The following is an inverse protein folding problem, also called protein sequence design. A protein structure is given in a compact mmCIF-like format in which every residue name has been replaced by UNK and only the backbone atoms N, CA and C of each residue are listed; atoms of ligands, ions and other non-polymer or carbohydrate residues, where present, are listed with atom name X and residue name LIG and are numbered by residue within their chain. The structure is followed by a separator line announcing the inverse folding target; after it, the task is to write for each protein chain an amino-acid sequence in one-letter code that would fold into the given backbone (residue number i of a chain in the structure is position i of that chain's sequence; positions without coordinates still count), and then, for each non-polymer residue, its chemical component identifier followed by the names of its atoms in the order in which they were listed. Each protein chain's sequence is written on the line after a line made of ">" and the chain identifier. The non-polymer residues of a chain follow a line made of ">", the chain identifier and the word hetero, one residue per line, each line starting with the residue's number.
data_IF_374121310398
#
_entry.id   IF_374121310398
#
_cell.length_a   1.000
_cell.length_b   1.000
_cell.length_c   1.000
_cell.angle_alpha   90.00
_cell.angle_beta   90.00
_cell.angle_gamma   90.00
#
_symmetry.space_group_name_H-M   'P 1'
#
loop_
_entity.id
_entity.type
_entity.pdbx_description
1 polymer ?
#
# COMPACT_ATOMS: atom_id res chain seq x y z
N UNK A 1 11.95 -22.55 5.32
CA UNK A 1 10.56 -22.09 4.52
C UNK A 1 11.14 -22.27 3.08
N UNK A 2 10.24 -22.97 2.55
CA UNK A 2 10.58 -23.45 0.73
C UNK A 2 10.08 -22.20 0.11
N UNK A 3 10.26 -22.01 -1.23
CA UNK A 3 10.25 -20.56 -1.92
C UNK A 3 8.76 -19.70 -1.81
N UNK A 4 8.19 -20.95 -2.30
CA UNK A 4 6.81 -20.48 -2.77
C UNK A 4 6.10 -20.10 -1.45
N UNK A 5 6.24 -20.33 -0.29
CA UNK A 5 5.81 -20.33 0.76
C UNK A 5 6.98 -18.53 1.11
N UNK A 6 7.20 -18.44 1.10
CA UNK A 6 8.02 -17.01 1.69
C UNK A 6 7.72 -16.43 0.52
N UNK A 7 7.08 -16.67 -0.77
CA UNK A 7 6.43 -15.36 -1.41
C UNK A 7 5.04 -15.15 -0.95
N UNK A 8 4.19 -16.23 -1.07
CA UNK A 8 3.25 -16.21 -0.31
C UNK A 8 2.56 -15.29 0.88
N UNK A 9 3.74 -15.54 2.13
CA UNK A 9 4.03 -15.11 3.05
C UNK A 9 3.58 -13.27 2.76
N UNK A 10 5.03 -13.23 1.96
CA UNK A 10 5.43 -11.53 1.49
C UNK A 10 3.96 -10.79 1.09
N UNK A 11 3.38 -11.41 0.46
CA UNK A 11 2.59 -11.26 -0.66
C UNK A 11 1.10 -10.87 0.40
N UNK A 12 1.10 -11.66 0.90
CA UNK A 12 -0.22 -11.57 2.48
C UNK A 12 0.15 -10.27 3.18
N UNK A 13 1.51 -10.44 3.94
CA UNK A 13 1.94 -9.55 4.46
C UNK A 13 1.66 -7.92 3.85
N UNK A 14 2.37 -7.96 2.87
CA UNK A 14 2.15 -6.83 2.11
C UNK A 14 0.76 -6.22 2.03
N UNK A 15 -0.35 -7.07 0.92
CA UNK A 15 -1.60 -7.10 1.10
C UNK A 15 -2.34 -6.58 2.00
N UNK A 16 -1.85 -7.22 3.55
CA UNK A 16 -2.42 -6.59 4.54
C UNK A 16 -2.22 -5.29 5.47
N UNK A 17 -0.80 -5.10 5.47
CA UNK A 17 -0.19 -3.54 6.08
C UNK A 17 -0.72 -2.94 4.85
N UNK A 18 -0.51 -2.80 3.32
CA UNK A 18 -1.15 -1.73 2.14
C UNK A 18 -2.57 -1.43 2.30
N UNK A 19 -3.51 -2.83 3.10
CA UNK A 19 -4.97 -2.15 3.06
C UNK A 19 -5.00 -1.39 4.33
N UNK A 20 -4.58 -2.11 5.77
CA UNK A 20 -4.17 -1.07 6.82
C UNK A 20 -4.01 0.52 6.64
N UNK A 21 -2.88 0.62 5.60
CA UNK A 21 -2.54 1.95 5.84
C UNK A 21 -3.74 2.74 4.70
N UNK A 22 -4.37 2.34 3.52
CA UNK A 22 -5.09 3.02 2.81
C UNK A 22 -6.19 3.47 3.83
N UNK A 23 -6.88 2.52 4.87
CA UNK A 23 -7.69 3.09 5.89
C UNK A 23 -7.00 4.34 6.54
N UNK A 24 -5.70 4.18 6.71
CA UNK A 24 -4.88 5.54 7.35
C UNK A 24 -5.24 6.78 6.71
N UNK A 25 -5.16 6.40 5.46
CA UNK A 25 -5.25 7.73 4.12
C UNK A 25 -6.84 8.16 4.36
N UNK A 26 -7.76 7.03 4.18
CA UNK A 26 -9.28 7.60 3.65
C UNK A 26 -9.74 8.33 5.29
N UNK A 27 -9.37 8.02 6.64
CA UNK A 27 -9.21 8.62 7.62
C UNK A 27 -8.72 10.00 7.62
N UNK A 28 -7.17 10.30 7.20
CA UNK A 28 -6.60 11.36 7.08
C UNK A 28 -7.59 12.11 6.15
N UNK A 29 -7.73 11.91 5.06
CA UNK A 29 -8.55 12.75 4.09
C UNK A 29 -9.70 13.74 4.83
N UNK A 30 -10.37 13.00 6.02
CA UNK A 30 -11.34 13.89 6.65
C UNK A 30 -11.02 14.45 8.23
N UNK A 31 -9.61 13.99 8.49
CA UNK A 31 -9.64 15.10 9.13
C UNK A 31 -10.01 16.45 9.80
N UNK A 32 -9.67 17.20 8.96
CA UNK A 32 -10.08 18.34 8.96
C UNK A 32 -11.36 18.61 7.75
N UNK A 33 -12.67 19.26 9.05
CA UNK A 33 -13.71 19.34 8.15
C UNK A 33 -14.37 20.15 8.56
N UNK A 34 -14.74 21.28 7.69
CA UNK A 34 -15.50 22.74 8.03
C UNK A 34 -14.79 23.01 8.69
N UNK A 35 -13.23 23.69 8.66
CA UNK A 35 -12.45 24.20 9.22
C UNK A 35 -12.44 23.88 10.70
N UNK A 36 -12.81 22.53 11.17
CA UNK A 36 -12.85 22.38 12.21
C UNK A 36 -12.13 20.58 12.16
N UNK A 37 -10.88 19.94 13.13
CA UNK A 37 -10.03 18.76 13.44
C UNK A 37 -11.35 18.06 14.24
N UNK A 38 -11.77 17.42 13.36
CA UNK A 38 -11.91 15.46 13.98
C UNK A 38 -11.18 14.78 14.35
N UNK A 39 -10.48 15.01 16.07
CA UNK A 39 -9.95 13.87 16.44
C UNK A 39 -10.23 12.42 16.49
N UNK A 40 -11.46 12.04 15.86
CA UNK A 40 -12.08 10.59 15.86
C UNK A 40 -11.38 10.08 14.59
N UNK A 41 -11.38 11.06 13.33
CA UNK A 41 -10.98 10.44 12.31
C UNK A 41 -9.18 10.46 12.70
N UNK A 42 -8.70 11.72 13.12
CA UNK A 42 -6.85 11.49 13.26
C UNK A 42 -6.66 10.34 14.15
N UNK A 43 -7.66 9.60 15.32
CA UNK A 43 -7.09 8.68 15.84
C UNK A 43 -7.25 7.21 14.98
N UNK A 44 -8.28 6.91 13.95
CA UNK A 44 -8.21 6.05 13.40
C UNK A 44 -7.13 5.82 12.24
N UNK A 45 -6.50 7.10 11.91
CA UNK A 45 -5.92 7.15 10.65
C UNK A 45 -4.40 7.25 11.24
N UNK A 46 -3.99 7.12 12.64
CA UNK A 46 -3.36 6.87 13.53
C UNK A 46 -3.00 5.44 13.34
N UNK A 47 -3.93 4.94 14.29
CA UNK A 47 -4.51 3.20 14.46
C UNK A 47 -3.08 2.48 13.27
N UNK A 48 -4.77 2.80 12.29
CA UNK A 48 -4.46 2.22 10.89
C UNK A 48 -3.13 2.43 10.20
N UNK A 49 -1.98 3.71 10.48
CA UNK A 49 -0.94 3.42 10.23
C UNK A 49 0.02 2.77 10.84
N UNK A 50 -0.31 2.33 12.56
CA UNK A 50 0.38 1.71 13.24
C UNK A 50 0.36 0.30 13.22
N UNK A 51 -1.02 -0.19 12.62
CA UNK A 51 -0.98 -1.12 11.88
C UNK A 51 -0.47 -1.69 11.10
N UNK A 52 -0.53 -1.13 9.91
CA UNK A 52 0.29 -0.93 8.54
C UNK A 52 1.73 -1.23 8.76
N UNK A 53 2.31 -0.31 9.18
CA UNK A 53 3.51 -0.15 9.62
C UNK A 53 4.09 -1.49 10.20
N UNK A 54 3.63 -1.44 11.24
CA UNK A 54 3.71 -2.93 12.03
C UNK A 54 4.12 -4.22 11.47
N UNK A 55 2.82 -4.17 10.51
CA UNK A 55 2.72 -5.22 9.83
C UNK A 55 3.96 -5.81 8.38
N UNK A 56 4.26 -4.24 7.93
CA UNK A 56 4.97 -3.58 6.83
C UNK A 56 6.73 -4.38 7.11
N UNK A 57 6.66 -4.20 8.59
CA UNK A 57 8.21 -4.64 9.38
C UNK A 57 8.36 -5.57 9.06
N UNK A 58 7.39 -6.99 8.94
CA UNK A 58 7.45 -8.19 8.95
C UNK A 58 7.54 -8.28 7.67
N UNK A 59 7.02 -7.97 6.55
CA UNK A 59 7.09 -7.86 5.61
C UNK A 59 8.50 -7.76 4.92
N UNK A 60 9.26 -7.02 5.15
CA UNK A 60 10.43 -6.33 4.98
C UNK A 60 11.36 -7.38 5.29
N UNK A 61 11.49 -8.05 6.73
CA UNK A 61 11.88 -9.01 6.99
C UNK A 61 12.31 -10.43 6.25
N UNK A 62 10.98 -10.56 5.54
CA UNK A 62 11.17 -11.87 4.43
C UNK A 62 11.38 -11.10 3.51
N UNK A 63 11.01 -10.18 2.48
CA UNK A 63 11.66 -9.33 1.67
C UNK A 63 12.95 -9.75 1.74
N UNK A 64 13.69 -9.51 2.76
CA UNK A 64 15.17 -9.08 2.90
C UNK A 64 16.02 -10.64 2.54
N UNK A 65 14.82 -11.52 3.21
CA UNK A 65 15.14 -12.86 3.37
C UNK A 65 15.58 -13.47 2.32
N UNK A 66 14.32 -12.85 1.35
CA UNK A 66 14.46 -13.30 -0.35
C UNK A 66 15.23 -12.21 -1.58
N UNK A 67 16.31 -11.85 -0.81
CA UNK A 67 17.29 -10.59 -1.37
C UNK A 67 16.67 -9.70 -1.67
N UNK A 68 15.05 -9.04 -1.45
CA UNK A 68 14.76 -7.78 -1.33
C UNK A 68 15.30 -7.03 -0.72
N UNK A 69 16.38 -6.18 -0.63
CA UNK A 69 17.00 -5.32 -0.09
C UNK A 69 16.93 -4.11 -0.11
N UNK A 70 16.90 -3.43 -1.86
CA UNK A 70 16.33 -2.02 -1.70
C UNK A 70 14.93 -1.73 -1.22
N UNK A 71 15.27 -0.28 -0.76
CA UNK A 71 13.62 0.63 0.10
C UNK A 71 13.06 0.26 -1.06
N UNK A 72 13.39 1.06 -1.82
CA UNK A 72 13.02 2.24 -3.02
C UNK A 72 11.73 0.74 -3.68
N UNK A 73 12.34 -0.75 -3.84
CA UNK A 73 11.73 -1.67 -4.04
C UNK A 73 10.48 -1.93 -3.57
N UNK A 74 11.53 -2.25 -2.50
CA UNK A 74 10.20 -2.57 -1.29
C UNK A 74 8.85 -1.68 -1.10
N UNK A 75 9.52 -0.29 -0.90
CA UNK A 75 8.25 0.47 -0.50
C UNK A 75 7.77 1.01 -2.01
N UNK A 76 7.71 0.19 -3.02
CA UNK A 76 6.97 0.48 -3.99
C UNK A 76 6.62 -0.74 -4.32
N UNK A 77 6.57 -1.88 -3.94
CA UNK A 77 5.49 -2.87 -3.38
C UNK A 77 4.68 -2.28 -2.75
N UNK A 78 5.36 -1.90 -1.61
CA UNK A 78 3.80 -1.19 -0.76
C UNK A 78 3.14 -0.50 -1.08
N UNK A 79 3.41 0.74 -1.76
CA UNK A 79 2.82 1.84 -2.34
C UNK A 79 1.75 1.47 -3.27
N UNK A 80 2.30 0.35 -4.33
CA UNK A 80 1.08 -0.09 -5.12
C UNK A 80 0.10 -0.70 -4.77
N UNK A 81 0.73 -1.68 -3.66
CA UNK A 81 -0.77 -2.38 -2.67
C UNK A 81 -1.44 -1.13 -1.45
N UNK A 82 -0.88 -0.36 -1.35
CA UNK A 82 -1.55 0.82 -0.21
C UNK A 82 -2.59 1.43 -1.50
N UNK A 83 -2.41 2.21 -2.51
CA UNK A 83 -2.61 2.80 -3.65
C UNK A 83 -4.45 2.21 -3.85
N UNK A 84 -3.85 0.76 -4.44
CA UNK A 84 -5.06 0.21 -4.98
C UNK A 84 -5.77 -0.17 -3.69
N UNK A 85 -5.33 -0.18 -2.62
CA UNK A 85 -6.74 -0.63 -1.45
C UNK A 85 -7.45 0.94 -1.19
N UNK A 86 -7.08 2.11 -1.14
CA UNK A 86 -7.23 3.85 -1.02
C UNK A 86 -8.54 2.94 -1.98
N UNK A 87 -8.24 3.11 -3.18
CA UNK A 87 -9.08 3.46 -4.63
C UNK A 87 -10.22 2.38 -4.21
N UNK A 88 -10.03 0.70 -4.04
CA UNK A 88 -10.62 -0.26 -3.58
C UNK A 88 -11.71 0.29 -2.48
N UNK A 89 -11.33 0.65 -1.32
CA UNK A 89 -11.68 0.67 0.01
C UNK A 89 -13.02 1.78 0.06
N UNK A 90 -12.22 2.68 -0.95
CA UNK A 90 -13.30 4.15 -0.92
C UNK A 90 -14.51 3.98 -1.77
N UNK A 91 -14.56 2.65 -2.18
CA UNK A 91 -15.23 2.20 -3.38
C UNK A 91 -15.71 2.79 -4.82
N UNK A 92 -14.84 3.96 -4.76
CA UNK A 92 -14.62 4.46 -6.42
C UNK A 92 -14.37 3.50 -7.72
N UNK A 93 -13.02 2.77 -7.38
CA UNK A 93 -12.45 2.07 -7.94
C UNK A 93 -13.86 0.68 -9.06
N UNK A 94 -14.51 0.41 -8.51
CA UNK A 94 -16.18 -0.19 -9.36
C UNK A 94 -16.86 0.98 -9.83
N UNK A 95 -16.67 1.93 -9.58
CA UNK A 95 -17.24 3.26 -10.52
C UNK A 95 -16.58 3.86 -11.27
N UNK A 96 -15.36 3.32 -11.68
CA UNK A 96 -14.06 3.78 -12.94
C UNK A 96 -14.90 2.92 -14.09
N UNK A 97 -14.83 4.07 -15.28
CA UNK A 97 -14.84 3.60 -16.29
C UNK A 97 -13.80 2.59 -16.78
N UNK A 98 -13.70 1.90 -17.75
CA UNK A 98 -12.63 0.54 -17.87
C UNK A 98 -11.63 1.46 -18.42
N UNK A 99 -11.48 2.63 -18.94
CA UNK A 99 -10.61 3.14 -19.44
C UNK A 99 -9.30 3.76 -18.18
N UNK A 100 -10.27 4.28 -17.62
CA UNK A 100 -9.41 4.98 -15.85
C UNK A 100 -8.44 3.49 -15.04
N UNK A 101 -9.27 2.19 -15.45
CA UNK A 101 -9.18 1.30 -14.92
C UNK A 101 -7.54 0.78 -15.68
N UNK A 102 -7.32 1.04 -17.12
CA UNK A 102 -6.63 0.22 -17.87
C UNK A 102 -5.52 1.65 -17.46
N UNK A 103 -5.58 2.83 -17.39
CA UNK A 103 -4.58 4.09 -16.97
C UNK A 103 -3.84 3.71 -15.57
N UNK A 104 -4.79 3.69 -14.76
CA UNK A 104 -4.03 2.99 -13.40
C UNK A 104 -3.39 1.83 -13.39
N UNK A 105 -3.85 0.56 -14.14
CA UNK A 105 -2.75 -0.19 -14.68
C UNK A 105 -1.39 -0.16 -15.60
N UNK A 106 -1.59 0.40 -15.92
CA UNK A 106 -0.45 1.20 -16.92
C UNK A 106 0.41 2.20 -16.27
N UNK A 107 0.03 3.08 -15.33
CA UNK A 107 1.21 3.75 -14.31
C UNK A 107 1.43 2.85 -13.40
N UNK A 108 1.22 2.05 -12.70
CA UNK A 108 1.77 0.98 -11.60
C UNK A 108 2.45 0.34 -12.67
N UNK A 109 2.30 0.02 -13.88
CA UNK A 109 3.73 -0.68 -14.70
C UNK A 109 4.51 -0.06 -15.22
N UNK A 110 3.95 1.12 -15.15
CA UNK A 110 5.07 2.44 -15.90
C UNK A 110 6.11 2.62 -14.42
N UNK A 111 5.40 2.87 -13.83
CA UNK A 111 6.62 2.83 -11.90
C UNK A 111 7.33 1.92 -11.58
N UNK A 112 6.44 0.49 -11.84
CA UNK A 112 7.78 -0.39 -11.63
C UNK A 112 8.70 -0.59 -12.73
N UNK A 113 8.08 -0.07 -14.05
CA UNK A 113 9.65 0.06 -15.00
C UNK A 113 10.52 0.84 -14.47
N UNK A 114 10.28 2.16 -14.54
CA UNK A 114 10.96 2.74 -13.71
C UNK A 114 12.27 2.60 -12.63
N UNK A 115 11.78 2.30 -11.92
CA UNK A 115 12.50 1.58 -10.72
C UNK A 115 13.00 0.35 -10.38
N UNK A 116 12.67 -0.57 -11.95
CA UNK A 116 13.62 -1.69 -11.85
C UNK A 116 14.82 -0.73 -12.73
N UNK A 117 14.18 0.24 -13.73
CA UNK A 117 15.74 0.34 -14.38
C UNK A 117 16.66 1.45 -13.55
N UNK A 118 16.37 1.82 -12.73
CA UNK A 118 16.92 3.42 -12.14
C UNK A 118 17.45 2.59 -10.37
N UNK A 119 16.74 1.28 -9.50
CA UNK A 119 17.26 0.89 -8.74
C UNK A 119 17.84 -0.70 -8.60
N UNK A 120 18.11 -0.99 -10.07
CA UNK A 120 18.58 -2.30 -10.31
C UNK A 120 20.49 -2.38 -10.42
#
# INVERSE_FOLDING_TARGET
>A
MNKIWATVLILALTILSGIADSQGFLHASIVWKSGKFIWKEAGKSLASFIIGIIIYWFAIKYMQRAGLKSAEIQTSIWFAITIIGVAFVSGKFFQWNISNQLISILVLIGIGILIFRTGG
#
